data_IF_840382127125
#
_entry.id   IF_840382127125
#
_cell.length_a   1.000
_cell.length_b   1.000
_cell.length_c   1.000
_cell.angle_alpha   90.00
_cell.angle_beta   90.00
_cell.angle_gamma   90.00
#
_symmetry.space_group_name_H-M   'P 1'
#
loop_
_entity.id
_entity.type
_entity.pdbx_description
1 polymer ?
#
# COMPACT_ATOMS: atom_id res chain seq x y z
N UNK A 1 13.00 15.39 14.28
CA UNK A 1 11.74 15.99 13.66
C UNK A 1 11.47 17.01 12.90
N UNK A 2 12.40 18.17 12.80
CA UNK A 2 12.34 19.03 12.31
C UNK A 2 13.06 19.33 10.77
N UNK A 3 14.17 18.27 10.53
CA UNK A 3 14.42 17.97 9.35
C UNK A 3 13.58 17.11 8.38
N UNK A 4 13.02 16.19 9.44
CA UNK A 4 11.77 15.24 8.29
C UNK A 4 10.76 16.05 7.92
N UNK A 5 10.65 16.84 8.56
CA UNK A 5 9.29 18.12 8.48
C UNK A 5 9.78 19.07 7.38
N UNK A 6 10.91 19.25 7.22
CA UNK A 6 11.64 20.42 5.84
C UNK A 6 11.77 19.60 4.88
N UNK A 7 12.19 17.97 4.98
CA UNK A 7 12.24 17.59 3.30
C UNK A 7 10.95 16.33 3.17
N UNK A 8 9.66 16.65 3.76
CA UNK A 8 8.46 16.06 3.80
C UNK A 8 8.69 14.60 3.81
N UNK A 9 9.75 14.42 4.63
CA UNK A 9 9.96 12.49 4.72
C UNK A 9 10.70 12.13 4.17
N UNK A 10 11.33 13.16 2.63
CA UNK A 10 11.59 11.70 1.54
C UNK A 10 12.94 11.44 1.71
N UNK A 11 13.56 9.89 1.27
CA UNK A 11 14.86 9.86 1.63
C UNK A 11 15.15 9.38 0.36
N UNK A 12 14.53 9.51 -0.42
CA UNK A 12 14.83 9.18 -2.10
C UNK A 12 14.33 9.99 -2.98
N UNK A 13 14.21 10.11 -4.46
CA UNK A 13 13.67 10.58 -5.50
C UNK A 13 12.61 9.23 -6.01
N UNK A 14 11.33 8.82 -6.16
CA UNK A 14 10.61 8.39 -6.67
C UNK A 14 10.82 7.86 -8.21
N UNK A 15 10.90 6.87 -8.78
CA UNK A 15 10.85 6.40 -10.08
C UNK A 15 10.01 7.44 -11.38
N UNK A 16 10.62 7.41 -11.77
CA UNK A 16 10.28 8.33 -13.00
C UNK A 16 9.48 7.68 -14.20
N UNK A 17 10.38 6.16 -14.36
CA UNK A 17 9.96 5.31 -15.21
C UNK A 17 9.21 4.21 -14.96
N UNK A 18 8.60 3.40 -15.49
CA UNK A 18 8.45 1.61 -14.83
C UNK A 18 9.29 1.38 -14.93
N UNK A 19 10.19 0.20 -13.81
CA UNK A 19 10.99 -1.01 -14.06
C UNK A 19 10.28 -1.86 -14.91
N UNK A 20 10.95 -2.08 -15.87
CA UNK A 20 11.11 -3.61 -16.46
C UNK A 20 10.17 -5.02 -15.62
N UNK A 21 9.75 -5.80 -16.05
CA UNK A 21 8.90 -6.23 -15.36
C UNK A 21 10.35 -7.54 -15.20
N UNK A 22 11.13 -7.68 -15.82
CA UNK A 22 12.36 -8.55 -15.74
C UNK A 22 13.57 -8.36 -14.68
N UNK A 23 13.66 -7.06 -14.48
CA UNK A 23 13.96 -6.42 -13.20
C UNK A 23 12.89 -6.24 -12.11
N UNK A 24 12.07 -6.49 -11.95
CA UNK A 24 11.22 -5.97 -10.83
C UNK A 24 11.32 -7.16 -9.86
N UNK A 25 11.39 -6.65 -8.79
CA UNK A 25 11.54 -7.16 -7.56
C UNK A 25 9.89 -7.69 -7.05
N UNK A 26 9.57 -9.16 -6.74
CA UNK A 26 8.67 -9.71 -5.46
C UNK A 26 8.43 -8.73 -4.81
N UNK A 27 6.92 -8.17 -4.37
CA UNK A 27 6.74 -7.64 -2.88
C UNK A 27 6.90 -8.41 -2.07
N UNK A 28 7.08 -8.42 -1.10
CA UNK A 28 7.21 -9.46 0.15
C UNK A 28 6.12 -9.78 0.45
N UNK A 29 5.54 -10.73 0.90
CA UNK A 29 4.14 -11.63 1.71
C UNK A 29 3.93 -10.66 2.79
N UNK A 30 2.54 -10.21 3.18
CA UNK A 30 2.35 -9.68 4.42
C UNK A 30 0.80 -9.74 4.78
N UNK A 31 0.93 -10.42 5.82
CA UNK A 31 -0.64 -10.85 6.61
C UNK A 31 -1.32 -9.76 6.65
N UNK A 32 -2.43 -9.40 6.32
CA UNK A 32 -3.27 -8.05 6.85
C UNK A 32 -4.45 -7.88 7.48
N UNK A 33 -4.91 -7.40 8.36
CA UNK A 33 -6.46 -7.26 9.05
C UNK A 33 -7.16 -6.11 8.49
N UNK A 34 -8.21 -6.52 8.27
CA UNK A 34 -8.98 -5.26 7.74
C UNK A 34 -9.45 -4.72 9.20
N UNK A 35 -10.19 -3.81 9.33
CA UNK A 35 -11.09 -3.16 10.79
C UNK A 35 -12.65 -3.82 11.20
N UNK A 36 -12.87 -4.58 10.07
CA UNK A 36 -14.03 -5.48 10.89
C UNK A 36 -13.66 -7.11 11.00
N UNK A 37 -12.45 -7.17 10.83
CA UNK A 37 -11.31 -8.41 11.71
C UNK A 37 -10.90 -9.27 10.46
N UNK A 38 -11.91 -9.88 8.94
CA UNK A 38 -11.48 -10.33 7.88
C UNK A 38 -9.79 -10.18 7.90
N UNK A 39 -8.91 -11.35 7.46
CA UNK A 39 -7.43 -11.23 7.49
C UNK A 39 -7.25 -11.59 5.76
N UNK A 40 -6.35 -11.39 5.57
CA UNK A 40 -5.89 -11.56 3.76
C UNK A 40 -4.15 -11.17 3.99
N UNK A 41 -3.39 -11.65 2.68
CA UNK A 41 -2.63 -11.38 2.60
C UNK A 41 -2.38 -10.84 1.16
N UNK A 42 -1.77 -9.90 1.40
CA UNK A 42 -0.54 -8.73 0.08
C UNK A 42 0.88 -9.97 -0.02
N UNK A 43 0.71 -9.29 -1.39
CA UNK A 43 -0.13 -8.90 -2.32
C UNK A 43 -1.24 -9.71 -2.79
N UNK A 44 -2.53 -9.36 -3.38
CA UNK A 44 -3.23 -10.49 -4.04
C UNK A 44 -2.70 -10.27 -5.41
N UNK A 45 -2.52 -11.44 -6.08
CA UNK A 45 -1.40 -11.70 -6.65
C UNK A 45 -2.62 -12.81 -7.96
N UNK A 46 -2.54 -12.68 -9.73
CA UNK A 46 -2.69 -14.31 -10.30
C UNK A 46 -1.89 -14.96 -9.82
N UNK A 47 -2.09 -16.41 -9.23
CA UNK A 47 -2.43 -17.81 -9.14
C UNK A 47 -2.21 -18.26 -10.45
N UNK A 48 -1.54 -18.83 -11.42
CA UNK A 48 -1.08 -19.53 -12.45
C UNK A 48 -1.59 -21.04 -12.30
N UNK A 49 -1.60 -21.60 -11.37
CA UNK A 49 -0.91 -22.53 -10.78
C UNK A 49 -2.37 -23.71 -10.16
N UNK A 50 -3.75 -22.95 -9.70
CA UNK A 50 -4.46 -24.14 -9.44
C UNK A 50 -5.96 -23.33 -8.86
N UNK A 51 -7.06 -24.00 -9.58
CA UNK A 51 -8.15 -24.78 -8.48
C UNK A 51 -9.53 -24.06 -8.06
N UNK A 52 -8.76 -22.48 -7.39
CA UNK A 52 -10.19 -22.08 -6.51
C UNK A 52 -10.18 -20.80 -6.81
N UNK A 53 -10.47 -20.53 -8.56
CA UNK A 53 -10.61 -19.56 -9.03
C UNK A 53 -12.13 -18.97 -8.61
N UNK A 54 -12.38 -18.83 -7.09
CA UNK A 54 -13.10 -17.55 -5.95
C UNK A 54 -13.42 -16.39 -7.00
N UNK A 55 -13.89 -16.15 -8.11
CA UNK A 55 -14.38 -15.07 -9.31
C UNK A 55 -14.00 -13.46 -8.49
N UNK A 56 -12.48 -13.02 -7.71
CA UNK A 56 -12.37 -11.87 -7.51
C UNK A 56 -11.88 -11.54 -8.69
N UNK A 57 -11.82 -10.89 -9.72
CA UNK A 57 -10.65 -10.30 -10.87
C UNK A 57 -9.67 -9.75 -10.34
N UNK A 58 -7.95 -10.82 -10.41
CA UNK A 58 -7.07 -9.97 -9.64
C UNK A 58 -7.04 -8.73 -10.65
N UNK A 59 -6.74 -7.64 -10.03
CA UNK A 59 -6.08 -6.72 -10.15
C UNK A 59 -5.08 -6.51 -11.23
N UNK A 60 -5.30 -5.67 -12.42
CA UNK A 60 -4.01 -5.47 -13.50
C UNK A 60 -2.74 -5.09 -12.60
N UNK A 61 -3.44 -3.60 -11.62
CA UNK A 61 -2.33 -3.07 -10.82
C UNK A 61 -2.92 -2.68 -9.70
N UNK A 62 -1.69 -2.90 -8.30
CA UNK A 62 -1.95 -2.36 -6.94
C UNK A 62 -1.07 -1.31 -6.58
N UNK A 63 -2.26 -0.57 -6.16
CA UNK A 63 -1.14 0.95 -5.68
C UNK A 63 -1.08 -0.01 -3.87
N UNK A 64 0.09 0.00 -2.87
CA UNK A 64 0.40 -0.39 -1.94
C UNK A 64 1.54 0.63 -0.86
N UNK A 65 0.22 1.65 -0.33
CA UNK A 65 0.47 2.52 0.46
C UNK A 65 1.32 1.73 1.61
N UNK A 66 2.39 2.44 1.96
CA UNK A 66 2.90 2.07 3.93
C UNK A 66 3.14 2.66 4.39
N UNK A 67 2.11 2.76 5.81
CA UNK A 67 2.88 3.54 6.61
C UNK A 67 3.07 2.77 8.23
N UNK A 68 4.08 3.18 8.67
CA UNK A 68 4.36 2.71 10.23
C UNK A 68 4.49 3.42 11.36
N UNK A 69 3.96 4.36 10.69
CA UNK A 69 3.86 5.91 12.45
C UNK A 69 2.80 6.61 12.03
N UNK A 70 2.30 7.23 12.44
CA UNK A 70 0.91 8.13 12.75
C UNK A 70 1.29 8.99 11.76
N UNK A 71 2.45 9.75 11.69
CA UNK A 71 2.72 10.60 11.30
C UNK A 71 3.13 10.79 9.45
N UNK A 72 3.37 9.47 9.49
CA UNK A 72 3.45 9.07 7.71
C UNK A 72 2.25 9.04 7.29
N UNK A 73 1.17 9.32 7.68
CA UNK A 73 -0.40 8.77 7.36
C UNK A 73 -0.71 10.26 5.98
N UNK A 74 -0.47 11.63 6.64
CA UNK A 74 -0.36 12.50 5.70
C UNK A 74 0.66 12.19 4.07
N UNK A 75 1.67 12.03 4.53
CA UNK A 75 2.21 11.55 3.53
C UNK A 75 1.48 10.47 2.33
N UNK A 76 1.52 9.47 3.03
CA UNK A 76 0.30 8.12 2.68
C UNK A 76 -0.93 9.03 1.57
N UNK A 77 -1.68 9.69 2.44
CA UNK A 77 -2.90 11.02 1.58
C UNK A 77 -2.19 11.79 0.63
N UNK A 78 -1.61 12.06 0.85
CA UNK A 78 -0.49 13.21 -0.78
C UNK A 78 -0.39 12.24 -1.77
N UNK A 79 -0.36 10.97 -1.71
CA UNK A 79 -0.14 9.98 -3.10
C UNK A 79 -2.10 9.31 -3.45
N UNK A 80 -2.37 8.62 -1.97
CA UNK A 80 -3.57 7.92 -2.01
C UNK A 80 -5.14 8.87 -2.53
N UNK A 81 -4.63 9.94 -1.96
CA UNK A 81 -5.99 10.82 -2.92
C UNK A 81 -6.00 10.50 -4.15
N UNK A 82 -5.04 11.89 -4.63
CA UNK A 82 -5.20 11.81 -6.25
C UNK A 82 -5.37 10.49 -7.21
N UNK A 83 -4.39 9.39 -7.08
CA UNK A 83 -3.96 8.15 -7.12
C UNK A 83 -5.86 8.17 -7.26
N UNK A 84 -6.33 7.74 -6.14
CA UNK A 84 -8.18 7.09 -5.81
C UNK A 84 -8.94 8.05 -6.61
N UNK A 85 -8.45 8.95 -6.71
CA UNK A 85 -9.42 10.37 -8.04
C UNK A 85 -9.48 10.11 -9.05
N UNK A 86 -8.33 9.19 -9.78
CA UNK A 86 -7.84 9.11 -10.71
C UNK A 86 -8.35 7.72 -11.44
N UNK A 87 -8.66 6.76 -10.31
CA UNK A 87 -8.92 5.06 -10.63
C UNK A 87 -9.86 5.04 -10.35
N UNK A 88 -10.63 5.54 -9.51
CA UNK A 88 -11.88 5.14 -8.50
C UNK A 88 -12.82 4.16 -9.63
N UNK A 89 -12.95 4.62 -10.42
CA UNK A 89 -13.46 3.97 -11.47
C UNK A 89 -13.41 2.54 -12.38
N UNK A 90 -12.02 2.47 -11.63
CA UNK A 90 -11.45 0.98 -12.92
C UNK A 90 -11.53 0.13 -12.00
N UNK A 91 -12.41 -1.05 -12.35
CA UNK A 91 -12.42 -2.55 -11.40
C UNK A 91 -11.28 -3.30 -11.91
N UNK A 92 -9.95 -2.74 -12.41
CA UNK A 92 -8.91 -3.40 -12.31
C UNK A 92 -7.60 -2.79 -11.66
N UNK A 93 -7.82 -1.74 -10.94
CA UNK A 93 -6.90 -0.89 -9.94
C UNK A 93 -7.55 -1.62 -8.94
N UNK A 94 -6.53 -1.43 -7.56
CA UNK A 94 -6.58 -1.48 -6.08
C UNK A 94 -5.77 -0.48 -5.65
N UNK A 95 -5.87 0.22 -4.48
CA UNK A 95 -5.22 0.72 -3.63
C UNK A 95 -5.99 0.22 -2.42
N UNK A 96 -4.33 -0.30 -1.93
CA UNK A 96 -4.04 -0.92 -0.26
C UNK A 96 -3.37 0.25 0.40
N UNK A 97 -3.76 0.94 1.34
CA UNK A 97 -2.95 1.59 2.65
C UNK A 97 -3.29 0.54 3.87
N UNK A 98 -1.98 0.23 4.30
CA UNK A 98 -1.24 -0.68 4.70
C UNK A 98 -0.76 0.00 6.47
N UNK A 99 -1.16 0.02 7.00
CA UNK A 99 -1.01 0.93 8.51
C UNK A 99 -0.36 -0.79 9.49
N UNK A 100 1.07 -0.39 9.62
CA UNK A 100 1.96 -1.15 10.81
C UNK A 100 2.15 -0.42 11.98
N UNK A 101 1.21 -2.12 12.94
CA UNK A 101 1.45 -1.34 14.32
C UNK A 101 2.23 -2.38 15.07
N UNK A 102 3.60 -1.94 15.72
CA UNK A 102 4.62 -2.65 16.06
C UNK A 102 4.42 -3.08 17.73
N UNK A 103 3.45 -1.68 18.48
CA UNK A 103 3.49 -1.83 19.27
C UNK A 103 3.65 -2.88 20.59
N UNK A 104 3.82 -3.87 20.99
CA UNK A 104 3.61 -4.96 22.08
C UNK A 104 2.06 -4.33 22.51
N UNK A 105 1.63 -3.59 22.53
CA UNK A 105 0.17 -3.34 23.92
C UNK A 105 -0.82 -3.44 22.58
N UNK A 106 -0.43 -3.13 21.53
CA UNK A 106 -1.18 -2.78 20.68
C UNK A 106 -2.10 -3.87 19.98
N UNK A 107 -0.83 -4.90 20.19
CA UNK A 107 -0.89 -6.44 19.61
C UNK A 107 -1.76 -7.34 20.59
N UNK A 108 -1.97 -7.28 21.73
CA UNK A 108 -2.56 -7.94 22.56
C UNK A 108 -4.26 -8.08 21.97
N UNK A 109 -4.75 -9.07 21.87
CA UNK A 109 -5.64 -9.23 21.69
C UNK A 109 -6.68 -8.64 22.39
N UNK A 110 -7.37 -8.29 23.41
CA UNK A 110 -8.43 -7.47 23.93
C UNK A 110 -8.29 -6.03 23.36
N UNK A 111 -6.96 -5.97 23.16
CA UNK A 111 -6.76 -4.27 22.59
C UNK A 111 -6.57 -4.07 21.58
N UNK A 112 -6.19 -5.32 20.50
CA UNK A 112 -6.16 -5.55 19.18
C UNK A 112 -7.49 -5.20 19.01
N UNK A 113 -8.69 -5.90 19.50
CA UNK A 113 -10.16 -5.80 18.84
C UNK A 113 -10.65 -4.90 19.45
N UNK A 114 -10.24 -3.84 20.26
CA UNK A 114 -10.64 -2.39 20.69
C UNK A 114 -10.02 -1.52 19.83
N UNK A 115 -9.05 -1.34 18.81
CA UNK A 115 -8.72 -0.58 17.85
C UNK A 115 -9.29 -0.64 16.88
N UNK A 116 -9.13 -2.14 16.49
CA UNK A 116 -10.30 -2.25 15.02
C UNK A 116 -11.48 -2.15 15.36
N UNK A 117 -12.41 -2.03 16.42
CA UNK A 117 -13.73 -1.32 16.50
C UNK A 117 -13.59 0.17 16.27
N UNK A 118 -12.86 0.47 16.85
CA UNK A 118 -12.65 2.26 17.09
C UNK A 118 -12.08 2.80 15.65
N UNK A 119 -11.07 2.02 14.77
CA UNK A 119 -11.14 2.36 13.27
C UNK A 119 -12.11 1.92 12.15
N UNK A 120 -12.58 1.21 12.73
CA UNK A 120 -13.93 0.36 11.39
C UNK A 120 -14.88 1.72 12.07
N UNK A 121 -15.29 2.43 12.96
CA UNK A 121 -16.13 3.87 13.17
C UNK A 121 -15.95 5.02 12.81
N UNK A 122 -14.08 5.26 12.44
CA UNK A 122 -13.89 6.29 11.95
C UNK A 122 -13.58 5.95 10.11
N UNK A 123 -13.42 4.68 9.73
CA UNK A 123 -14.21 4.32 8.34
C UNK A 123 -15.15 4.30 7.62
N UNK A 124 -16.29 4.35 8.38
CA UNK A 124 -17.44 4.29 8.48
C UNK A 124 -17.86 5.02 7.02
N UNK A 125 -17.43 6.23 7.22
CA UNK A 125 -17.72 7.17 5.96
C UNK A 125 -17.27 7.09 4.22
N UNK A 126 -16.09 5.90 4.48
CA UNK A 126 -15.34 5.51 3.22
C UNK A 126 -15.66 4.18 2.61
N UNK A 127 -16.34 3.66 2.74
CA UNK A 127 -18.29 2.44 2.70
C UNK A 127 -18.02 2.30 1.11
N UNK A 128 -17.76 3.54 0.09
CA UNK A 128 -18.65 3.49 -1.09
C UNK A 128 -17.02 3.47 -1.97
N UNK A 129 -16.24 2.71 -1.86
CA UNK A 129 -15.27 2.22 -3.25
C UNK A 129 -14.69 0.79 -3.02
N UNK A 130 -15.66 -0.24 -3.59
CA UNK A 130 -14.54 -1.45 -3.55
C UNK A 130 -12.94 -2.05 -3.72
N UNK A 131 -12.50 -0.06 -4.07
CA UNK A 131 -10.79 -0.45 -4.83
C UNK A 131 -9.83 0.17 -3.42
N UNK A 132 -10.77 0.74 -2.39
CA UNK A 132 -9.53 1.32 -1.67
C UNK A 132 -9.96 0.55 -0.46
N UNK A 133 -8.72 -0.03 -0.01
CA UNK A 133 -8.56 -0.86 1.09
C UNK A 133 -8.30 -0.45 2.59
N UNK A 134 -8.48 0.31 3.37
CA UNK A 134 -7.48 0.18 4.44
C UNK A 134 -7.43 -0.83 5.27
N UNK A 135 -6.09 -1.11 5.59
CA UNK A 135 -5.65 -2.58 6.08
C UNK A 135 -4.52 -2.33 7.26
N UNK A 136 -4.08 -3.16 7.96
CA UNK A 136 -3.67 -3.26 9.18
C UNK A 136 -2.59 -4.52 9.65
N UNK A 137 -1.15 -4.39 9.84
CA UNK A 137 -0.66 -5.31 9.44
C UNK A 137 0.11 -5.16 11.72
N UNK A 138 0.14 -6.30 11.90
CA UNK A 138 0.38 -6.37 13.98
C UNK A 138 1.56 -6.87 13.77
N UNK A 139 2.89 -6.66 14.23
CA UNK A 139 3.89 -7.34 14.71
C UNK A 139 5.19 -6.02 14.48
N UNK A 140 6.74 -7.07 14.83
CA UNK A 140 7.44 -6.50 14.07
C UNK A 140 8.11 -5.87 12.99
N UNK A 141 7.23 -6.46 11.57
CA UNK A 141 7.74 -6.60 10.14
C UNK A 141 8.77 -6.67 9.86
N UNK A 142 10.19 -7.31 11.05
CA UNK A 142 11.82 -6.89 10.71
C UNK A 142 11.94 -7.34 9.38
N UNK A 143 11.62 -8.92 8.50
CA UNK A 143 12.14 -9.36 7.85
C UNK A 143 11.29 -8.45 6.65
N UNK A 144 10.27 -8.36 6.67
CA UNK A 144 9.00 -7.68 5.70
C UNK A 144 10.13 -6.22 5.55
N UNK A 145 10.79 -5.58 6.47
CA UNK A 145 11.28 -4.10 6.33
C UNK A 145 12.96 -4.38 5.60
N UNK A 146 13.12 -5.79 6.13
CA UNK A 146 14.59 -6.05 5.26
C UNK A 146 14.75 -6.11 4.05
N UNK A 147 13.42 -7.02 3.34
CA UNK A 147 13.70 -6.98 2.29
C UNK A 147 13.31 -5.76 1.19
N UNK A 148 12.27 -5.00 1.29
CA UNK A 148 12.37 -3.96 1.14
C UNK A 148 12.95 -2.45 1.70
N UNK A 149 14.37 -3.06 1.91
CA UNK A 149 15.24 -2.34 2.67
C UNK A 149 14.84 -0.46 3.10
N UNK A 150 13.30 -1.05 4.02
CA UNK A 150 13.25 -0.36 4.80
C UNK A 150 13.43 0.33 6.12
N UNK A 151 14.31 1.45 6.18
CA UNK A 151 15.15 2.03 6.93
C UNK A 151 14.18 3.04 8.25
N UNK A 152 13.71 4.13 7.53
CA UNK A 152 13.28 5.18 8.28
C UNK A 152 11.58 5.06 8.17
N UNK A 153 10.94 4.03 9.29
CA UNK A 153 9.38 4.25 9.43
C UNK A 153 8.82 5.07 9.94
N UNK A 154 9.32 6.65 9.72
CA UNK A 154 8.64 8.35 9.72
C UNK A 154 8.12 8.28 8.30
N UNK A 155 8.69 7.74 7.32
CA UNK A 155 8.57 7.65 6.27
C UNK A 155 7.26 7.04 5.37
N UNK A 156 6.38 7.22 4.72
CA UNK A 156 5.17 6.87 3.95
C UNK A 156 5.78 6.39 2.75
N UNK A 157 5.67 4.86 2.01
CA UNK A 157 6.43 4.03 1.36
C UNK A 157 5.37 4.03 0.32
N UNK A 158 5.71 4.02 -0.97
CA UNK A 158 4.18 4.11 -1.96
C UNK A 158 5.12 2.67 -3.19
N UNK A 159 4.22 1.86 -3.28
CA UNK A 159 4.75 0.67 -4.22
C UNK A 159 3.35 0.67 -5.07
N UNK A 160 3.79 0.60 -6.24
CA UNK A 160 2.81 -0.11 -7.76
C UNK A 160 2.93 -1.43 -8.19
N UNK A 161 2.26 -1.98 -7.84
CA UNK A 161 2.50 -3.92 -7.96
C UNK A 161 1.96 -3.86 -9.15
N UNK A 162 2.39 -4.99 -10.15
CA UNK A 162 1.69 -5.61 -11.36
C UNK A 162 0.81 -6.65 -10.71
N UNK A 163 0.08 -7.26 -11.98
CA UNK A 163 -0.76 -8.54 -11.62
C UNK A 163 0.16 -9.63 -10.86
N UNK A 164 1.39 -9.60 -11.18
CA UNK A 164 2.39 -10.80 -10.49
C UNK A 164 2.68 -10.32 -9.71
N UNK A 165 2.39 -9.21 -8.57
CA UNK A 165 2.64 -8.82 -7.55
C UNK A 165 4.71 -8.18 -7.32
N UNK A 166 4.38 -7.80 -8.60
CA UNK A 166 6.06 -7.24 -8.89
C UNK A 166 6.09 -5.86 -8.57
N UNK A 167 6.99 -5.08 -8.16
CA UNK A 167 7.32 -3.54 -7.89
C UNK A 167 7.42 -3.27 -8.87
N UNK A 168 6.63 -2.40 -9.46
CA UNK A 168 7.03 -1.81 -11.14
C UNK A 168 7.61 -0.49 -10.76
N UNK A 169 7.22 0.46 -9.72
CA UNK A 169 7.34 1.89 -9.53
C UNK A 169 7.44 2.02 -7.90
N UNK A 170 7.90 2.47 -7.33
CA UNK A 170 8.47 3.28 -5.89
C UNK A 170 8.23 4.34 -5.88
N UNK A 171 7.74 5.25 -4.22
CA UNK A 171 7.85 6.81 -3.95
C UNK A 171 7.93 6.58 -2.00
N UNK A 172 8.27 8.06 -1.84
CA UNK A 172 8.86 8.01 -0.97
C UNK A 172 8.25 9.21 -0.39
N UNK A 173 7.61 9.61 1.10
CA UNK A 173 7.72 10.82 1.53
C UNK A 173 6.24 11.62 0.97
N UNK A 174 6.36 12.53 1.51
CA UNK A 174 4.96 13.71 0.62
C UNK A 174 5.33 13.38 -0.98
N UNK A 175 4.20 13.74 -1.55
CA UNK A 175 4.25 13.55 -3.35
C UNK A 175 4.49 15.00 -3.69
N UNK A 176 5.46 15.00 -4.82
CA UNK A 176 5.60 16.19 -5.53
C UNK A 176 4.74 15.55 -6.76
N UNK A 177 4.43 16.81 -7.62
CA UNK A 177 3.34 17.22 -8.84
C UNK A 177 4.16 16.09 -9.59
N UNK A 178 5.56 16.04 -9.88
CA UNK A 178 6.14 15.36 -11.27
C UNK A 178 6.26 13.79 -10.92
N UNK A 179 5.94 13.49 -9.62
CA UNK A 179 5.95 11.97 -9.17
C UNK A 179 4.81 11.49 -9.05
N UNK A 180 3.90 12.28 -8.80
CA UNK A 180 1.98 12.07 -9.56
C UNK A 180 1.82 11.99 -10.22
N UNK A 181 2.39 12.66 -11.40
CA UNK A 181 2.41 12.40 -13.00
C UNK A 181 2.75 10.74 -13.42
N UNK A 182 4.32 10.75 -12.73
CA UNK A 182 4.69 9.56 -13.05
C UNK A 182 4.47 8.68 -12.85
N UNK A 183 3.70 8.32 -11.20
CA UNK A 183 2.48 7.02 -10.83
C UNK A 183 1.69 6.88 -11.75
N UNK A 184 0.81 7.94 -12.10
CA UNK A 184 -0.22 7.98 -12.69
C UNK A 184 -0.31 7.47 -14.18
N UNK A 185 0.81 7.50 -14.96
CA UNK A 185 1.45 7.58 -16.50
C UNK A 185 2.16 5.66 -16.50
N UNK A 186 2.85 5.71 -14.95
CA UNK A 186 3.32 4.01 -15.19
C UNK A 186 2.15 3.28 -14.93
N UNK A 187 0.93 3.27 -14.24
CA UNK A 187 -0.11 2.76 -13.75
C UNK A 187 -0.93 2.51 -15.06
N UNK A 188 -1.14 3.66 -15.80
CA UNK A 188 -1.43 3.70 -17.67
C UNK A 188 -1.12 2.35 -18.34
N UNK A 189 0.23 2.69 -18.22
CA UNK A 189 1.05 1.66 -18.70
C UNK A 189 0.97 0.27 -18.45
N UNK A 190 0.86 -0.09 -17.58
CA UNK A 190 0.54 -1.21 -16.51
C UNK A 190 -0.75 -1.73 -16.99
N UNK A 191 -1.86 -1.38 -17.02
CA UNK A 191 -3.23 -1.33 -17.71
C UNK A 191 -3.19 -2.09 -18.71
N UNK A 192 -2.30 -1.38 -19.65
CA UNK A 192 -2.06 -1.70 -20.95
C UNK A 192 -0.80 -2.95 -21.32
N UNK A 193 0.08 -3.18 -20.41
CA UNK A 193 0.96 -4.47 -20.56
C UNK A 193 -0.18 -5.88 -20.28
N UNK A 194 -0.99 -6.42 -21.42
CA UNK A 194 -1.43 -7.48 -21.78
C UNK A 194 -0.75 -8.38 -21.00
#
# INVERSE_FOLDING_TARGET
MSELKQHGGKIALANKILIPGIAARKFPAVDVIYSDGRKSKLPIVFDASGIDASKLAVPEASLVCLSFRANSQAMVDSWSKPFYDTFSESKSVQLYEVSFIDSWLLCLNPIKRLLLLFMRKSSDGAKDALQRHIVYSFGDHYYFRKELKILNLLTGYIFLLDKFGRIRWQGFGLAKQEELSSLIYCTKVLLEEK
#
